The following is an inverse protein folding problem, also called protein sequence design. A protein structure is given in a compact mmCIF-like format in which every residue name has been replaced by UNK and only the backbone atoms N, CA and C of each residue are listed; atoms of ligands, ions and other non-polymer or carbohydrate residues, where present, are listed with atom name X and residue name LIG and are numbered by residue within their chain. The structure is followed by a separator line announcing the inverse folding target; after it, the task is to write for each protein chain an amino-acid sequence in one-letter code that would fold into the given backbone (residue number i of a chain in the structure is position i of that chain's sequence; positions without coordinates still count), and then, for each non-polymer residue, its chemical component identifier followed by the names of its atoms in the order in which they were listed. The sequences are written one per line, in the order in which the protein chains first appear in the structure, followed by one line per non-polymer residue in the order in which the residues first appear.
data_IF_781834282459
#
_entry.id   IF_781834282459
#
_cell.length_a   1.000
_cell.length_b   1.000
_cell.length_c   1.000
_cell.angle_alpha   90.00
_cell.angle_beta   90.00
_cell.angle_gamma   90.00
#
_symmetry.space_group_name_H-M   'P 1'
#
loop_
_entity.id
_entity.type
_entity.pdbx_description
1 polymer ?
#
# COMPACT_ATOMS: atom_id res chain seq x y z
N UNK A 1 51.72 20.21 -14.29
CA UNK A 1 51.06 18.47 -14.18
C UNK A 1 49.45 18.39 -13.72
N UNK A 2 48.76 17.91 -14.78
CA UNK A 2 47.30 18.20 -14.67
C UNK A 2 47.04 16.40 -14.52
N UNK A 3 46.57 15.84 -13.86
CA UNK A 3 45.54 14.61 -13.48
C UNK A 3 44.63 14.90 -12.32
N UNK A 4 43.75 15.37 -12.27
CA UNK A 4 41.92 15.14 -11.53
C UNK A 4 41.63 13.68 -12.26
N UNK A 5 42.29 12.61 -11.65
CA UNK A 5 41.34 11.47 -11.83
C UNK A 5 39.83 11.09 -11.52
N UNK A 6 39.25 11.97 -12.58
CA UNK A 6 37.51 11.88 -12.00
C UNK A 6 37.44 10.28 -12.77
N UNK A 7 37.28 9.66 -11.43
CA UNK A 7 36.47 8.10 -11.58
C UNK A 7 35.55 8.61 -12.17
N UNK A 8 35.12 8.36 -13.37
CA UNK A 8 34.18 7.80 -14.20
C UNK A 8 33.00 6.51 -13.56
N UNK A 9 32.61 6.46 -12.46
CA UNK A 9 32.02 5.83 -11.77
C UNK A 9 30.57 6.12 -13.01
N UNK A 10 30.01 4.82 -13.98
CA UNK A 10 28.87 5.27 -14.79
C UNK A 10 28.13 4.57 -13.59
N UNK A 11 27.06 5.17 -13.45
CA UNK A 11 25.64 4.59 -12.25
C UNK A 11 24.84 3.30 -13.86
N UNK A 12 25.21 2.53 -14.50
CA UNK A 12 24.62 1.79 -15.30
C UNK A 12 23.79 1.09 -14.93
N UNK A 13 23.16 0.89 -13.90
CA UNK A 13 22.08 -0.13 -12.88
C UNK A 13 21.28 0.57 -12.38
N UNK A 14 20.26 2.10 -13.17
CA UNK A 14 19.55 2.69 -12.55
C UNK A 14 18.34 2.56 -13.05
N UNK A 15 18.02 1.75 -14.66
CA UNK A 15 16.67 1.70 -15.30
C UNK A 15 16.01 0.54 -14.71
N UNK A 16 16.21 -0.21 -14.28
CA UNK A 16 15.37 -1.48 -14.08
C UNK A 16 14.89 -1.27 -12.48
N UNK A 17 15.48 -0.66 -11.39
CA UNK A 17 14.86 -0.43 -10.33
C UNK A 17 13.62 0.61 -10.62
N UNK A 18 14.01 2.18 -11.07
CA UNK A 18 12.90 2.99 -11.66
C UNK A 18 11.33 1.90 -11.94
N UNK A 19 12.05 1.08 -13.05
CA UNK A 19 10.70 0.46 -13.39
C UNK A 19 9.62 0.41 -12.62
N UNK A 20 10.66 -0.79 -11.79
CA UNK A 20 9.73 -1.57 -10.46
C UNK A 20 9.19 -0.45 -9.68
N UNK A 21 9.65 0.33 -9.38
CA UNK A 21 9.30 1.86 -8.41
C UNK A 21 8.08 2.50 -8.85
N UNK A 22 8.00 2.60 -10.19
CA UNK A 22 6.80 3.00 -11.22
C UNK A 22 5.60 2.34 -11.03
N UNK A 23 5.86 0.91 -11.47
CA UNK A 23 4.91 0.33 -11.44
C UNK A 23 4.46 -0.11 -9.63
N UNK A 24 4.94 -0.09 -8.62
CA UNK A 24 4.12 -0.62 -7.35
C UNK A 24 3.69 0.98 -7.31
N UNK A 25 4.01 2.20 -7.73
CA UNK A 25 3.35 3.94 -7.19
C UNK A 25 2.42 3.48 -7.95
N UNK A 26 2.22 2.92 -9.09
CA UNK A 26 0.53 3.00 -9.94
C UNK A 26 0.06 1.98 -9.46
N UNK A 27 0.45 1.20 -8.64
CA UNK A 27 -0.19 0.17 -7.83
C UNK A 27 -0.95 0.61 -7.12
N UNK A 28 -0.29 1.39 -5.96
CA UNK A 28 -0.80 1.98 -4.67
C UNK A 28 -1.90 2.95 -5.11
N UNK A 29 -1.11 3.96 -6.62
CA UNK A 29 -2.95 5.02 -6.59
C UNK A 29 -3.94 4.24 -6.88
N UNK A 30 -3.65 3.15 -8.06
CA UNK A 30 -5.17 2.26 -7.92
C UNK A 30 -5.60 1.14 -7.10
N UNK A 31 -4.65 1.03 -5.61
CA UNK A 31 -5.74 1.14 -4.67
C UNK A 31 -5.79 1.94 -3.31
N UNK A 32 -5.44 2.71 -3.57
CA UNK A 32 -5.20 4.17 -2.92
C UNK A 32 -6.98 5.06 -3.53
N UNK A 33 -7.71 4.11 -4.97
CA UNK A 33 -8.73 5.00 -5.28
C UNK A 33 -9.94 4.00 -5.52
N UNK A 34 -9.21 2.51 -4.95
CA UNK A 34 -10.54 2.03 -4.55
C UNK A 34 -11.79 2.07 -3.40
N UNK A 35 -12.58 2.24 -3.31
CA UNK A 35 -13.47 2.75 -2.31
C UNK A 35 -13.46 1.31 -1.28
N UNK A 36 -13.47 0.40 -1.54
CA UNK A 36 -12.68 -0.98 -0.42
C UNK A 36 -11.65 -0.60 0.35
N UNK A 37 -10.32 -0.13 0.20
CA UNK A 37 -9.41 0.23 0.51
C UNK A 37 -9.23 1.19 1.79
N UNK A 38 -9.87 2.47 0.97
CA UNK A 38 -10.62 3.65 2.28
C UNK A 38 -11.41 3.05 3.43
N UNK A 39 -12.29 1.65 2.94
CA UNK A 39 -12.95 1.09 4.08
C UNK A 39 -12.56 0.49 5.07
N UNK A 40 -11.46 -0.09 4.51
CA UNK A 40 -10.56 -1.15 5.33
C UNK A 40 -9.52 -0.45 6.44
N UNK A 41 -8.85 0.99 5.48
CA UNK A 41 -8.10 1.99 6.85
C UNK A 41 -9.24 2.37 7.59
N UNK A 42 -10.47 2.90 7.71
CA UNK A 42 -11.58 3.29 8.64
C UNK A 42 -11.56 2.34 9.63
N UNK A 43 -12.05 1.33 9.60
CA UNK A 43 -12.41 0.18 10.01
C UNK A 43 -11.14 -0.17 10.72
N UNK A 44 -9.97 -0.46 10.25
CA UNK A 44 -9.01 -0.65 11.15
C UNK A 44 -8.33 0.57 12.18
N UNK A 45 -8.62 1.77 11.31
CA UNK A 45 -8.20 2.77 12.56
C UNK A 45 -9.15 2.96 13.71
N UNK A 46 -10.58 2.33 13.81
CA UNK A 46 -11.41 2.12 14.67
C UNK A 46 -11.22 1.51 16.00
N UNK A 47 -10.99 1.71 16.86
CA UNK A 47 -10.93 0.72 18.14
C UNK A 47 -12.52 0.14 18.34
N UNK A 48 -12.09 -0.97 19.52
CA UNK A 48 -13.05 -2.05 19.63
C UNK A 48 -14.85 -1.49 19.93
N UNK A 49 -14.14 -0.68 21.05
CA UNK A 49 -15.21 0.42 21.91
C UNK A 49 -16.48 1.18 20.26
N UNK A 50 -15.34 1.77 19.96
CA UNK A 50 -16.10 2.87 19.03
C UNK A 50 -16.97 1.87 17.75
N UNK A 51 -16.47 0.14 17.40
CA UNK A 51 -17.13 -0.39 16.17
C UNK A 51 -18.23 -1.23 17.14
N UNK A 52 -18.46 -1.42 18.44
CA UNK A 52 -19.51 -1.86 18.99
C UNK A 52 -20.47 -0.40 19.25
N UNK A 53 -19.74 0.58 19.20
CA UNK A 53 -20.96 1.79 19.55
C UNK A 53 -21.71 1.86 18.14
N UNK A 54 -21.56 1.52 17.03
CA UNK A 54 -21.86 1.15 16.04
C UNK A 54 -22.49 -0.13 15.67
N UNK A 55 -22.63 -0.92 16.61
CA UNK A 55 -23.27 -2.36 16.46
C UNK A 55 -22.56 -3.45 15.71
N UNK A 56 -21.22 -2.91 15.36
CA UNK A 56 -20.58 -3.88 14.32
C UNK A 56 -19.86 -4.76 15.76
N UNK A 57 -19.27 -5.99 15.08
CA UNK A 57 -17.60 -7.28 15.26
C UNK A 57 -16.69 -6.86 14.69
N UNK A 58 -15.47 -7.04 14.74
CA UNK A 58 -14.60 -7.31 13.82
C UNK A 58 -14.69 -8.25 13.16
N UNK A 59 -15.73 -9.40 13.25
CA UNK A 59 -15.63 -10.40 12.23
C UNK A 59 -16.94 -9.54 11.18
N UNK A 60 -17.46 -8.98 11.92
CA UNK A 60 -18.52 -8.57 10.37
C UNK A 60 -17.56 -7.14 9.72
N UNK A 61 -16.74 -6.37 10.39
CA UNK A 61 -16.05 -5.37 9.52
C UNK A 61 -15.52 -6.33 8.12
N UNK A 62 -14.83 -7.18 9.01
CA UNK A 62 -14.11 -8.52 7.99
C UNK A 62 -14.86 -9.15 6.66
N UNK A 63 -15.57 -9.12 7.29
CA UNK A 63 -17.07 -9.77 6.16
C UNK A 63 -17.67 -8.62 5.41
N UNK A 64 -17.87 -7.69 5.77
CA UNK A 64 -17.93 -6.49 5.09
C UNK A 64 -16.99 -5.90 3.99
N UNK A 65 -15.61 -6.11 4.15
CA UNK A 65 -14.45 -5.57 3.59
C UNK A 65 -14.33 -6.60 2.11
N UNK A 66 -14.15 -7.90 3.07
CA UNK A 66 -13.60 -8.99 2.29
C UNK A 66 -14.89 -9.84 1.59
N UNK A 67 -15.88 -9.59 1.90
CA UNK A 67 -17.08 -10.57 1.35
C UNK A 67 -17.47 -12.05 1.78
N UNK A 68 -17.95 -12.72 1.10
CA UNK A 68 -18.24 -14.12 2.18
C UNK A 68 -16.94 -15.42 1.97
N UNK A 69 -15.70 -14.53 1.21
CA UNK A 69 -14.47 -15.32 0.84
C UNK A 69 -14.04 -15.21 2.37
N UNK A 70 -14.20 -14.45 3.15
CA UNK A 70 -13.13 -14.18 4.55
C UNK A 70 -13.14 -15.29 5.43
N UNK A 71 -13.95 -16.47 5.27
CA UNK A 71 -14.02 -17.16 6.26
C UNK A 71 -13.94 -18.96 5.45
N UNK A 72 -12.95 -19.26 5.33
CA UNK A 72 -12.46 -20.08 4.62
C UNK A 72 -10.99 -20.30 5.38
#
# INVERSE_FOLDING_TARGET
MTSLSTNSLAPHTHNRLQLGEQILNLMVRIALKSPKYRLISRYCAMSDEELARLGMTRADVARKVYGPYSCM
#
